data_IF_723301048251
#
_entry.id   IF_723301048251
#
_cell.length_a   1.000
_cell.length_b   1.000
_cell.length_c   1.000
_cell.angle_alpha   90.00
_cell.angle_beta   90.00
_cell.angle_gamma   90.00
#
_symmetry.space_group_name_H-M   'P 1'
#
loop_
_entity.id
_entity.type
_entity.pdbx_description
1 polymer ?
#
# COMPACT_ATOMS: atom_id res chain seq x y z
N UNK A 1 21.02 7.57 -2.20
CA UNK A 1 19.67 7.45 -3.01
C UNK A 1 19.23 5.78 -2.96
N UNK A 2 19.72 4.86 -3.52
CA UNK A 2 19.23 3.78 -3.50
C UNK A 2 18.81 2.85 -2.32
N UNK A 3 19.86 3.64 -1.32
CA UNK A 3 18.85 3.01 0.17
C UNK A 3 17.71 3.68 0.49
N UNK A 4 17.47 5.11 0.44
CA UNK A 4 16.60 5.52 0.62
C UNK A 4 15.56 5.08 -0.14
N UNK A 5 15.38 5.25 -1.36
CA UNK A 5 14.43 4.57 -2.03
C UNK A 5 13.86 2.96 -2.00
N UNK A 6 15.27 2.59 -1.40
CA UNK A 6 14.64 0.43 -1.18
C UNK A 6 13.70 1.02 0.20
N UNK A 7 14.57 1.35 1.26
CA UNK A 7 13.68 1.47 2.31
C UNK A 7 12.45 1.94 2.40
N UNK A 8 12.34 3.44 1.71
CA UNK A 8 10.71 4.15 2.27
C UNK A 8 10.10 3.18 0.60
N UNK A 9 10.16 2.41 -0.22
CA UNK A 9 9.07 1.94 -0.81
C UNK A 9 8.96 0.29 -0.40
N UNK A 10 9.87 -0.12 0.21
CA UNK A 10 9.62 -1.47 1.17
C UNK A 10 8.39 -0.84 2.64
N UNK A 11 9.09 0.38 3.66
CA UNK A 11 8.42 0.75 4.28
C UNK A 11 6.42 1.05 3.54
N UNK A 12 6.65 1.86 2.84
CA UNK A 12 5.23 2.18 2.14
C UNK A 12 4.87 0.57 1.46
N UNK A 13 5.02 0.20 0.90
CA UNK A 13 4.49 -1.71 0.99
C UNK A 13 3.94 -2.19 2.10
N UNK A 14 5.32 -2.05 3.18
CA UNK A 14 4.35 -2.39 4.51
C UNK A 14 3.28 -2.16 5.08
N UNK A 15 3.52 -1.08 4.92
CA UNK A 15 2.19 0.27 5.32
C UNK A 15 0.96 -0.26 4.96
N UNK A 16 0.88 0.04 3.26
CA UNK A 16 -0.34 -0.66 2.88
C UNK A 16 -0.80 -1.86 3.24
N UNK A 17 -0.03 -3.03 2.72
CA UNK A 17 -0.71 -4.07 3.46
C UNK A 17 -1.48 -4.23 4.77
N UNK A 18 -0.57 -3.61 5.67
CA UNK A 18 -1.24 -2.83 7.41
C UNK A 18 -2.25 -2.62 6.75
N UNK A 19 -2.78 -2.07 6.30
CA UNK A 19 -3.79 -0.46 6.17
C UNK A 19 -5.14 -1.11 5.37
N UNK A 20 -4.51 -2.61 4.28
CA UNK A 20 -5.45 -3.36 3.69
C UNK A 20 -5.84 -4.07 4.48
N UNK A 21 -5.33 -4.88 5.62
CA UNK A 21 -5.80 -5.83 6.70
C UNK A 21 -6.53 -5.04 7.51
N UNK A 22 -6.30 -4.01 8.11
CA UNK A 22 -6.93 -2.97 8.89
C UNK A 22 -8.27 -2.84 7.77
N UNK A 23 -8.75 -2.48 7.32
CA UNK A 23 -9.84 -1.98 5.95
C UNK A 23 -10.49 -3.56 6.01
N UNK A 24 -9.90 -4.67 6.05
CA UNK A 24 -10.84 -6.20 5.94
C UNK A 24 -11.41 -6.59 7.17
N UNK A 25 -11.05 -6.13 8.34
CA UNK A 25 -10.82 -6.02 9.54
C UNK A 25 -12.46 -5.36 9.66
N UNK A 26 -12.24 -4.18 9.32
CA UNK A 26 -13.25 -3.44 9.73
C UNK A 26 -14.82 -3.72 8.85
N UNK A 27 -14.12 -4.48 7.18
CA UNK A 27 -14.99 -4.50 6.44
C UNK A 27 -16.11 -5.97 7.29
N UNK A 28 -15.13 -6.80 7.80
CA UNK A 28 -15.85 -8.14 8.24
C UNK A 28 -16.76 -7.81 9.67
N UNK A 29 -16.93 -6.15 9.29
CA UNK A 29 -17.48 -6.38 11.10
C UNK A 29 -17.85 -5.84 12.40
N UNK A 30 -16.34 -6.34 12.54
CA UNK A 30 -15.94 -6.36 13.94
C UNK A 30 -15.77 -5.13 14.30
N UNK A 31 -16.34 -4.11 13.52
CA UNK A 31 -16.11 -2.39 14.35
C UNK A 31 -17.93 -2.33 14.33
N UNK A 32 -18.79 -2.87 14.12
CA UNK A 32 -20.25 -2.79 13.80
C UNK A 32 -20.67 -2.40 12.10
N UNK A 33 -21.73 -2.68 11.78
CA UNK A 33 -22.49 -2.74 10.22
C UNK A 33 -22.47 -1.43 9.69
N UNK A 34 -22.22 -0.15 10.63
CA UNK A 34 -22.11 1.51 10.33
C UNK A 34 -20.63 1.57 9.37
N UNK A 35 -19.97 1.04 9.95
CA UNK A 35 -18.59 1.19 9.35
C UNK A 35 -18.23 0.87 8.24
N UNK A 36 -18.87 0.91 7.26
CA UNK A 36 -18.83 0.65 6.12
C UNK A 36 -17.34 1.52 4.90
N UNK A 37 -16.37 0.91 4.79
CA UNK A 37 -15.19 1.68 3.92
C UNK A 37 -15.75 1.44 2.25
N UNK A 38 -16.04 2.14 2.00
CA UNK A 38 -16.44 2.59 0.26
C UNK A 38 -15.36 1.59 -0.55
N UNK A 39 -15.80 1.01 -1.48
CA UNK A 39 -14.94 0.25 -2.65
C UNK A 39 -13.86 0.68 -3.19
N UNK A 40 -13.96 2.48 -3.35
CA UNK A 40 -13.20 3.20 -3.67
C UNK A 40 -11.64 3.27 -3.22
N UNK A 41 -11.87 2.62 -1.95
CA UNK A 41 -10.83 2.96 -0.91
C UNK A 41 -9.84 2.05 -1.55
N UNK A 42 -10.52 0.82 -1.51
CA UNK A 42 -9.82 -0.60 -1.87
C UNK A 42 -8.84 0.15 -3.48
N UNK A 43 -9.45 0.74 -4.43
CA UNK A 43 -9.24 0.39 -5.78
C UNK A 43 -7.81 1.60 -5.37
N UNK A 44 -8.20 2.58 -4.40
CA UNK A 44 -6.93 3.59 -3.93
C UNK A 44 -5.43 2.60 -4.04
N UNK A 45 -6.08 1.63 -2.91
CA UNK A 45 -4.92 0.87 -2.23
C UNK A 45 -4.12 0.02 -2.79
N UNK A 46 -5.40 -0.63 -3.59
CA UNK A 46 -4.56 -1.40 -4.86
C UNK A 46 -3.54 -0.76 -5.45
N UNK A 47 -3.72 0.84 -6.65
CA UNK A 47 -3.39 1.58 -6.97
C UNK A 47 -2.05 2.25 -6.61
N UNK A 48 -2.23 2.24 -4.99
CA UNK A 48 -1.01 2.86 -4.60
C UNK A 48 0.19 1.69 -4.28
N UNK A 49 -0.11 0.48 -4.03
CA UNK A 49 0.33 -1.05 -3.37
C UNK A 49 1.34 -0.91 -4.92
N UNK A 50 0.57 -0.87 -6.30
CA UNK A 50 0.93 -1.15 -7.17
C UNK A 50 2.19 -0.49 -7.45
N UNK A 51 1.88 0.83 -7.55
CA UNK A 51 3.24 1.65 -7.69
C UNK A 51 4.56 1.77 -6.99
N UNK A 52 4.00 1.54 -5.01
CA UNK A 52 5.17 1.26 -4.32
C UNK A 52 6.19 0.09 -4.84
N UNK A 53 5.08 -1.47 -5.50
CA UNK A 53 5.81 -2.27 -5.64
C UNK A 53 6.44 -2.15 -7.13
N UNK A 54 5.72 -1.16 -7.97
CA UNK A 54 6.60 -0.99 -9.38
C UNK A 54 7.80 -0.31 -9.23
N UNK A 55 7.96 0.96 -8.02
CA UNK A 55 9.09 1.52 -7.70
C UNK A 55 10.25 0.36 -7.14
N UNK A 56 9.67 0.21 -6.29
CA UNK A 56 10.24 -1.51 -5.36
C UNK A 56 11.53 -2.13 -6.55
N UNK A 57 10.87 -2.61 -8.01
CA UNK A 57 10.72 -3.40 -8.93
C UNK A 57 12.10 -2.79 -9.78
N UNK A 58 11.69 -1.72 -9.73
CA UNK A 58 12.28 -0.95 -11.12
C UNK A 58 13.60 0.25 -10.34
N UNK A 59 13.64 0.20 -9.01
CA UNK A 59 14.48 0.43 -8.52
C UNK A 59 16.10 1.06 -9.09
N UNK A 60 16.50 0.24 -9.70
CA UNK A 60 17.71 0.02 -10.40
C UNK A 60 17.18 0.86 -11.78
N UNK A 61 16.65 1.60 -12.12
CA UNK A 61 16.27 2.22 -13.39
C UNK A 61 16.04 3.92 -12.64
N UNK A 62 16.26 4.16 -11.42
CA UNK A 62 16.60 5.48 -11.09
C UNK A 62 17.61 5.51 -10.30
N UNK A 63 18.33 4.08 -10.09
CA UNK A 63 20.38 4.61 -10.04
C UNK A 63 20.89 5.10 -11.15
N UNK A 64 20.28 4.72 -12.78
CA UNK A 64 21.04 5.59 -13.68
C UNK A 64 20.96 7.10 -13.88
N UNK A 65 19.83 7.58 -13.11
CA UNK A 65 19.54 8.95 -13.49
C UNK A 65 20.08 9.71 -11.93
#
# INVERSE_FOLDING_TARGET
MEDIIKKLSLATIIFSCILILIFLVVDLGIFGDEVRITGLYYVFMAVFLGCATWIYRNRQRFNDF
#
